data_IF_642097922811
#
_entry.id   IF_642097922811
#
_cell.length_a   1.000
_cell.length_b   1.000
_cell.length_c   1.000
_cell.angle_alpha   90.00
_cell.angle_beta   90.00
_cell.angle_gamma   90.00
#
_symmetry.space_group_name_H-M   'P 1'
#
loop_
_entity.id
_entity.type
_entity.pdbx_description
1 polymer ?
#
# COMPACT_ATOMS: atom_id res chain seq x y z
N UNK A 1 -25.20 -42.64 54.00
CA UNK A 1 -24.92 -43.62 53.02
C UNK A 1 -24.04 -43.36 52.17
N UNK A 2 -23.34 -43.42 51.08
CA UNK A 2 -22.78 -43.17 50.09
C UNK A 2 -23.37 -43.68 48.79
N UNK A 3 -23.18 -42.79 47.46
CA UNK A 3 -23.33 -43.04 46.29
C UNK A 3 -22.63 -41.50 45.48
N UNK A 4 -21.26 -41.21 44.99
CA UNK A 4 -21.05 -40.33 44.05
C UNK A 4 -21.23 -41.04 42.76
N UNK A 5 -21.77 -39.53 41.76
CA UNK A 5 -21.85 -40.16 40.28
C UNK A 5 -21.57 -38.71 40.05
N UNK A 6 -20.15 -38.36 39.45
CA UNK A 6 -19.24 -37.67 38.72
C UNK A 6 -20.62 -37.60 37.20
N UNK A 7 -20.53 -36.15 36.17
CA UNK A 7 -21.17 -36.23 35.37
C UNK A 7 -21.10 -34.33 34.68
N UNK A 8 -19.69 -34.50 34.06
CA UNK A 8 -19.16 -33.34 32.97
C UNK A 8 -19.17 -32.04 33.14
N UNK A 9 -18.60 -31.14 33.81
CA UNK A 9 -17.85 -30.10 32.99
C UNK A 9 -18.11 -30.01 31.93
N UNK A 10 -18.78 -29.47 30.94
CA UNK A 10 -18.79 -28.93 30.08
C UNK A 10 -18.28 -27.03 29.62
N UNK A 11 -16.74 -26.70 30.18
CA UNK A 11 -16.50 -26.05 29.99
C UNK A 11 -16.65 -25.49 28.63
N UNK A 12 -17.54 -24.69 27.50
CA UNK A 12 -17.43 -24.30 26.32
C UNK A 12 -16.26 -23.31 26.57
N UNK A 13 -15.10 -23.32 26.53
CA UNK A 13 -13.69 -22.75 26.05
C UNK A 13 -14.73 -21.63 24.73
N UNK A 14 -14.77 -20.46 24.85
CA UNK A 14 -14.99 -19.27 24.06
C UNK A 14 -13.82 -19.26 23.29
N UNK A 15 -13.17 -20.15 22.23
CA UNK A 15 -11.90 -19.85 21.56
C UNK A 15 -12.31 -18.28 21.14
N UNK A 16 -11.54 -17.46 21.88
CA UNK A 16 -11.21 -15.78 21.08
C UNK A 16 -10.27 -16.31 19.87
N UNK A 17 -11.19 -16.73 19.19
CA UNK A 17 -10.23 -15.93 17.51
C UNK A 17 -9.96 -14.70 17.45
N UNK A 18 -8.50 -14.67 17.69
CA UNK A 18 -7.96 -13.43 17.77
C UNK A 18 -7.64 -12.85 16.53
N UNK A 19 -8.77 -12.34 15.39
CA UNK A 19 -8.83 -12.38 14.15
C UNK A 19 -7.53 -10.92 14.96
N UNK A 20 -6.11 -11.43 14.44
CA UNK A 20 -5.06 -10.69 14.11
C UNK A 20 -5.59 -9.23 13.32
N UNK A 21 -6.24 -7.99 13.77
CA UNK A 21 -6.13 -6.91 13.11
C UNK A 21 -4.85 -6.73 12.62
N UNK A 22 -4.65 -7.27 11.51
CA UNK A 22 -3.51 -6.39 10.55
C UNK A 22 -3.14 -5.03 10.69
N UNK A 23 -2.49 -4.58 11.78
CA UNK A 23 -2.32 -2.95 11.64
C UNK A 23 -1.89 -2.81 10.08
N UNK A 24 -2.82 -1.80 9.48
CA UNK A 24 -2.24 -2.04 8.36
C UNK A 24 -1.40 -0.83 8.26
N UNK A 25 -0.14 -1.27 7.54
CA UNK A 25 1.20 -0.12 7.27
C UNK A 25 0.54 1.40 7.03
N UNK A 26 0.79 2.26 7.41
CA UNK A 26 -0.07 3.38 7.48
C UNK A 26 1.23 4.48 7.41
N UNK A 27 2.50 4.18 8.06
CA UNK A 27 3.45 5.18 8.40
C UNK A 27 4.44 4.88 7.22
N UNK A 28 5.01 5.40 6.79
CA UNK A 28 6.08 5.34 5.40
C UNK A 28 7.36 4.02 6.15
N UNK A 29 7.55 4.12 7.23
CA UNK A 29 8.42 2.96 7.18
C UNK A 29 7.92 1.85 7.49
N UNK A 30 6.98 1.79 8.03
CA UNK A 30 6.14 0.23 7.97
C UNK A 30 5.76 0.02 6.69
N UNK A 31 5.34 0.76 5.39
CA UNK A 31 4.96 0.48 3.91
C UNK A 31 6.53 -0.23 3.74
N UNK A 32 7.20 1.02 3.56
CA UNK A 32 9.16 0.40 3.12
C UNK A 32 9.24 -0.91 3.51
N UNK A 33 8.97 -1.02 4.51
CA UNK A 33 9.45 -2.53 5.45
C UNK A 33 8.46 -3.72 5.00
N UNK A 34 7.37 -3.58 4.44
CA UNK A 34 6.59 -4.26 3.94
C UNK A 34 7.21 -4.71 2.83
N UNK A 35 7.15 -3.95 1.50
CA UNK A 35 7.82 -3.74 0.26
C UNK A 35 9.22 -4.75 0.23
N UNK A 36 9.88 -4.64 1.25
CA UNK A 36 10.90 -4.97 1.06
C UNK A 36 10.59 -6.58 1.54
N UNK A 37 10.04 -7.04 2.64
CA UNK A 37 9.88 -8.12 3.22
C UNK A 37 9.10 -8.95 2.21
N UNK A 38 8.47 -8.45 1.29
CA UNK A 38 7.62 -9.31 0.23
C UNK A 38 8.06 -8.97 -1.18
N UNK A 39 9.37 -8.62 -1.08
CA UNK A 39 9.29 -8.00 -2.60
C UNK A 39 9.48 -8.84 -3.77
N UNK A 40 9.45 -9.51 -3.78
CA UNK A 40 9.90 -10.93 -5.13
C UNK A 40 7.97 -10.98 -5.75
N UNK A 41 6.69 -11.32 -4.16
CA UNK A 41 5.59 -11.82 -4.47
C UNK A 41 5.15 -10.51 -5.22
N UNK A 42 5.36 -8.97 -4.51
CA UNK A 42 4.61 -7.80 -5.35
C UNK A 42 5.39 -7.99 -6.70
N UNK A 43 6.62 -7.91 -7.18
CA UNK A 43 7.01 -7.98 -8.17
C UNK A 43 6.53 -8.82 -9.05
N UNK A 44 6.37 -10.42 -8.71
CA UNK A 44 5.48 -11.13 -9.66
C UNK A 44 4.22 -10.64 -9.87
N UNK A 45 3.55 -10.20 -8.95
CA UNK A 45 2.15 -9.78 -9.13
C UNK A 45 2.11 -8.37 -9.83
N UNK A 46 3.19 -7.26 -9.48
CA UNK A 46 3.29 -6.49 -10.47
C UNK A 46 2.97 -6.44 -11.81
N UNK A 47 4.18 -7.30 -12.17
CA UNK A 47 4.28 -8.07 -13.65
C UNK A 47 2.97 -8.50 -14.31
N UNK A 48 2.53 -9.53 -13.43
CA UNK A 48 0.34 -10.45 -14.09
C UNK A 48 -0.11 -9.08 -14.02
N UNK A 49 -0.06 -7.87 -13.68
CA UNK A 49 -1.29 -7.06 -13.78
C UNK A 49 -1.11 -6.05 -15.03
N UNK A 50 0.32 -5.76 -15.41
CA UNK A 50 0.98 -5.41 -16.67
C UNK A 50 0.72 -6.06 -17.95
N UNK A 51 1.09 -7.43 -17.52
CA UNK A 51 0.43 -8.31 -18.55
C UNK A 51 -1.16 -8.40 -19.25
N UNK A 52 -1.76 -8.22 -18.00
CA UNK A 52 -3.36 -8.26 -18.09
C UNK A 52 -3.89 -6.88 -18.42
N UNK A 53 -3.21 -5.74 -18.28
CA UNK A 53 -3.76 -4.37 -18.47
C UNK A 53 -5.62 -4.47 -18.53
N UNK A 54 -5.49 -4.33 -16.63
CA UNK A 54 -6.93 -4.42 -16.19
C UNK A 54 -7.49 -2.63 -16.03
N UNK A 55 -8.78 -3.09 -16.73
CA UNK A 55 -9.41 -1.54 -16.93
C UNK A 55 -10.16 -1.08 -15.40
N UNK A 56 -9.67 -1.47 -14.62
CA UNK A 56 -10.45 -1.20 -13.14
C UNK A 56 -9.64 -1.57 -12.13
N UNK A 57 -10.00 -1.50 -11.04
CA UNK A 57 -9.14 -1.70 -9.60
C UNK A 57 -9.26 -2.91 -9.15
N UNK A 58 -8.07 -3.09 -8.67
CA UNK A 58 -7.49 -4.59 -8.21
C UNK A 58 -7.56 -4.43 -6.83
N UNK A 59 -7.24 -5.54 -6.12
CA UNK A 59 -7.19 -5.79 -4.80
C UNK A 59 -5.68 -6.62 -4.55
N UNK A 60 -5.25 -5.84 -3.62
CA UNK A 60 -4.22 -6.85 -3.08
C UNK A 60 -4.03 -6.86 -1.93
N UNK A 61 -4.54 -7.71 -0.74
CA UNK A 61 -4.13 -8.04 0.52
C UNK A 61 -5.41 -6.45 1.19
N UNK A 62 -6.43 -6.04 0.69
CA UNK A 62 -7.45 -5.15 0.86
C UNK A 62 -7.14 -3.45 0.39
N UNK A 63 -5.39 -3.31 0.20
CA UNK A 63 -5.46 -2.20 -0.62
C UNK A 63 -5.98 -2.81 -2.20
N UNK A 64 -6.21 -1.03 -2.77
CA UNK A 64 -6.86 -0.97 -3.87
C UNK A 64 -5.51 -1.22 -4.51
N UNK A 65 -5.66 -1.58 -5.61
CA UNK A 65 -4.08 -1.59 -6.59
C UNK A 65 -4.75 -1.07 -7.90
N UNK A 66 -4.10 -0.15 -8.84
CA UNK A 66 -4.06 0.51 -9.69
C UNK A 66 -3.30 0.29 -10.69
N UNK A 67 -3.31 0.18 -12.15
CA UNK A 67 -2.58 -0.10 -13.54
C UNK A 67 -2.69 1.30 -14.37
N UNK A 68 -1.88 2.18 -14.18
CA UNK A 68 -1.56 3.15 -15.18
C UNK A 68 -0.88 3.14 -16.49
N UNK A 69 -0.85 4.24 -17.42
CA UNK A 69 0.47 4.32 -18.67
C UNK A 69 1.90 4.09 -17.59
N UNK A 70 2.61 3.87 -18.74
CA UNK A 70 4.39 3.65 -18.45
C UNK A 70 4.21 2.25 -17.55
N UNK A 71 3.70 0.96 -17.50
CA UNK A 71 3.90 0.19 -16.79
C UNK A 71 3.64 0.08 -15.30
N UNK A 72 3.19 1.45 -15.11
CA UNK A 72 3.16 1.68 -13.06
C UNK A 72 1.89 1.02 -12.36
N UNK A 73 2.19 0.03 -11.37
CA UNK A 73 1.29 -0.48 -10.86
C UNK A 73 1.26 -0.10 -9.52
N UNK A 74 0.27 0.73 -9.14
CA UNK A 74 0.25 1.44 -7.94
C UNK A 74 -1.04 1.17 -6.94
N UNK A 75 -0.23 0.63 -5.69
CA UNK A 75 -0.79 0.29 -4.18
C UNK A 75 -1.18 1.66 -3.37
N UNK A 76 -2.30 1.86 -3.19
CA UNK A 76 -2.96 2.44 -1.95
C UNK A 76 -3.18 1.77 -0.93
N UNK A 77 -2.00 2.32 -0.22
CA UNK A 77 -2.15 1.82 1.58
C UNK A 77 -3.28 2.94 2.13
N UNK A 78 -3.73 3.80 1.63
CA UNK A 78 -4.65 4.77 2.72
C UNK A 78 -4.70 6.16 2.12
N UNK A 79 -5.55 6.90 2.79
CA UNK A 79 -5.65 7.80 3.03
C UNK A 79 -5.93 8.79 4.36
N UNK A 80 -6.00 10.16 3.99
CA UNK A 80 -6.60 10.85 5.15
C UNK A 80 -6.61 12.73 4.63
N UNK A 81 -8.04 13.08 4.96
CA UNK A 81 -8.56 13.99 4.78
C UNK A 81 -9.34 13.59 4.36
N UNK A 82 -10.44 15.25 3.96
CA UNK A 82 -11.84 15.75 3.68
C UNK A 82 -11.91 16.01 2.18
N UNK A 83 -11.83 15.15 1.07
CA UNK A 83 -11.64 15.62 -0.56
C UNK A 83 -12.43 17.12 -0.52
N UNK A 84 -11.57 17.88 -0.86
CA UNK A 84 -10.84 18.24 -1.96
C UNK A 84 -9.49 18.06 -0.90
N UNK A 85 -9.47 18.35 0.18
CA UNK A 85 -7.96 18.21 0.72
C UNK A 85 -7.47 16.98 1.80
N UNK A 86 -7.40 15.91 0.90
CA UNK A 86 -6.90 14.62 1.32
C UNK A 86 -5.32 14.48 0.95
N UNK A 87 -4.65 13.49 1.96
CA UNK A 87 -3.30 13.31 2.12
C UNK A 87 -3.40 11.83 1.26
N UNK A 88 -2.86 11.09 0.44
CA UNK A 88 -2.63 9.87 -0.10
C UNK A 88 -1.22 8.75 0.41
N UNK A 89 -1.37 7.92 0.58
CA UNK A 89 -0.01 7.06 0.56
C UNK A 89 -0.03 5.93 0.06
N UNK A 90 1.45 5.27 -0.80
CA UNK A 90 1.27 3.93 -0.64
C UNK A 90 2.78 4.01 -1.56
N UNK A 91 2.85 2.50 -2.72
CA UNK A 91 3.90 2.83 -2.83
C UNK A 91 3.51 1.98 -4.28
N UNK A 92 4.86 2.26 -5.12
CA UNK A 92 4.56 1.61 -6.45
C UNK A 92 5.59 0.51 -7.44
N UNK A 93 5.12 0.04 -8.02
CA UNK A 93 5.82 -0.24 -8.84
C UNK A 93 6.01 0.43 -10.43
N UNK A 94 7.25 0.72 -10.96
CA UNK A 94 7.56 1.26 -12.56
C UNK A 94 8.67 0.41 -13.03
N UNK A 95 8.62 0.18 -13.99
CA UNK A 95 8.85 -1.39 -15.32
C UNK A 95 10.04 0.22 -15.56
N UNK A 96 10.08 1.04 -15.30
CA UNK A 96 11.30 2.09 -15.98
C UNK A 96 12.61 2.40 -15.26
N UNK A 97 11.95 1.19 -13.69
CA UNK A 97 12.90 2.08 -12.63
C UNK A 97 13.17 3.53 -12.17
N UNK A 98 12.21 4.26 -12.96
CA UNK A 98 12.15 6.02 -12.70
C UNK A 98 11.01 6.13 -11.71
N UNK A 99 11.10 7.81 -10.93
CA UNK A 99 10.39 8.06 -9.99
C UNK A 99 9.08 8.62 -11.20
N UNK A 100 7.63 8.08 -10.58
CA UNK A 100 6.46 8.46 -11.32
C UNK A 100 5.72 9.24 -10.11
N UNK A 101 4.59 10.54 -11.08
CA UNK A 101 3.73 11.09 -10.29
C UNK A 101 2.63 10.49 -9.90
N UNK A 102 1.65 10.54 -8.79
CA UNK A 102 0.58 10.16 -8.60
C UNK A 102 -0.36 9.65 -9.41
N UNK A 103 -0.77 8.53 -9.50
CA UNK A 103 -1.34 8.08 -10.78
C UNK A 103 -1.02 8.22 -12.02
N UNK A 104 -0.07 7.90 -12.06
CA UNK A 104 1.11 8.55 -13.27
C UNK A 104 0.83 9.71 -13.96
N UNK A 105 0.36 10.48 -13.36
CA UNK A 105 0.47 11.90 -13.66
C UNK A 105 1.96 12.54 -13.81
N UNK A 106 1.99 13.09 -15.15
CA UNK A 106 3.33 13.70 -15.42
C UNK A 106 3.68 14.92 -14.84
N UNK A 107 4.77 14.57 -14.16
CA UNK A 107 5.25 15.78 -13.11
C UNK A 107 7.06 15.68 -13.76
N UNK A 108 7.26 17.21 -13.13
CA UNK A 108 8.85 17.53 -12.99
C UNK A 108 9.20 17.17 -11.78
N UNK A 109 9.79 15.93 -11.34
CA UNK A 109 10.14 16.01 -9.82
C UNK A 109 11.79 16.75 -9.92
N UNK A 110 12.17 17.30 -8.93
CA UNK A 110 12.94 17.79 -8.41
C UNK A 110 13.55 16.95 -6.88
N UNK A 111 15.05 16.80 -7.22
CA UNK A 111 15.49 16.01 -6.16
C UNK A 111 15.65 16.45 -4.51
N UNK A 112 14.98 15.92 -3.48
CA UNK A 112 14.64 16.06 -2.15
C UNK A 112 15.06 14.90 -1.47
N UNK A 113 16.10 15.59 -0.27
CA UNK A 113 16.50 14.37 0.24
C UNK A 113 17.02 13.14 0.03
N UNK A 114 16.55 12.73 0.62
CA UNK A 114 16.21 10.68 -0.18
C UNK A 114 15.78 10.50 -1.54
N UNK A 115 15.03 11.29 -1.74
CA UNK A 115 13.68 11.12 -2.59
C UNK A 115 13.50 12.24 -3.71
N UNK A 116 12.52 12.75 -4.17
CA UNK A 116 11.87 13.51 -5.42
C UNK A 116 10.62 14.01 -4.68
N UNK A 117 10.29 15.18 -4.73
CA UNK A 117 9.28 16.29 -4.68
C UNK A 117 9.17 17.11 -6.23
N UNK A 118 7.89 17.02 -5.69
CA UNK A 118 6.93 18.06 -7.02
C UNK A 118 5.98 18.86 -6.21
N UNK A 119 5.54 20.05 -6.47
CA UNK A 119 4.87 21.17 -6.07
C UNK A 119 3.99 22.16 -7.15
N UNK A 120 2.84 21.90 -7.27
CA UNK A 120 2.59 22.92 -8.00
C UNK A 120 2.37 24.29 -8.08
N UNK A 121 2.96 24.72 -9.48
CA UNK A 121 3.33 26.26 -9.44
C UNK A 121 2.20 26.73 -9.04
N UNK A 122 0.75 26.64 -9.42
CA UNK A 122 -0.76 27.69 -9.12
C UNK A 122 -1.20 26.65 -8.41
N UNK A 123 -0.72 26.13 -7.02
CA UNK A 123 -1.68 25.36 -6.06
C UNK A 123 -0.91 25.14 -4.86
N UNK A 124 -1.56 24.25 -4.22
CA UNK A 124 -1.21 23.76 -2.67
C UNK A 124 -0.86 22.34 -2.95
N UNK A 125 -0.87 21.52 -4.34
CA UNK A 125 -0.68 20.21 -4.34
C UNK A 125 0.73 20.21 -4.13
N UNK A 126 1.31 18.81 -4.32
CA UNK A 126 2.30 18.25 -3.35
C UNK A 126 2.29 16.93 -3.55
N UNK A 127 3.67 16.38 -3.87
CA UNK A 127 3.93 15.06 -4.00
C UNK A 127 5.43 14.50 -3.63
N UNK A 128 5.54 13.68 -2.94
CA UNK A 128 7.10 13.13 -3.03
C UNK A 128 6.98 11.80 -3.12
N UNK A 129 8.41 11.21 -3.48
CA UNK A 129 8.62 10.22 -3.67
C UNK A 129 9.72 9.61 -3.34
N UNK A 130 9.89 8.50 -2.96
CA UNK A 130 11.16 7.45 -2.67
C UNK A 130 11.59 6.14 -2.59
N UNK A 131 12.64 5.92 -3.20
CA UNK A 131 13.00 4.61 -3.42
C UNK A 131 13.25 3.79 -2.59
N UNK A 132 12.66 2.72 -2.56
CA UNK A 132 12.86 1.85 -1.60
C UNK A 132 13.39 0.64 -1.75
N UNK A 133 13.62 -0.17 -3.36
CA UNK A 133 14.18 -1.02 -4.11
C UNK A 133 14.36 -0.98 -5.39
N UNK A 134 15.02 -1.55 -6.48
CA UNK A 134 14.98 -1.62 -7.70
C UNK A 134 13.45 -1.35 -8.17
N UNK A 135 13.00 -0.63 -8.85
CA UNK A 135 11.21 -0.40 -9.76
C UNK A 135 10.54 0.10 -8.24
N UNK A 136 11.03 -0.55 -6.98
CA UNK A 136 9.50 -0.09 -5.90
C UNK A 136 9.55 1.26 -5.35
N UNK A 137 8.81 2.09 -4.78
CA UNK A 137 9.24 3.70 -4.93
C UNK A 137 7.74 3.45 -3.64
N UNK A 138 8.01 4.07 -2.42
CA UNK A 138 6.80 5.17 -2.12
C UNK A 138 6.84 6.00 -2.21
N UNK A 139 5.04 6.78 -1.87
CA UNK A 139 5.08 7.96 -2.09
C UNK A 139 3.92 8.35 -1.10
N UNK A 140 3.95 10.05 -1.04
CA UNK A 140 2.83 10.81 -0.34
C UNK A 140 2.24 11.72 -1.19
N UNK A 141 1.11 11.74 -1.71
CA UNK A 141 0.50 12.86 -2.16
C UNK A 141 -0.21 13.65 -2.25
N UNK A 142 -0.33 15.16 -1.76
CA UNK A 142 -1.37 15.92 -1.40
C UNK A 142 -2.18 16.88 -2.17
N UNK A 143 -3.30 16.77 -1.98
CA UNK A 143 -4.58 17.86 -2.42
C UNK A 143 -5.33 18.45 -1.77
#
# INVERSE_FOLDING_TARGET
MKRICIGLLTALGCIAVATALIVRPFSKKSIQSYVLRNQDELTNYARKVIEEHPMGPLEWNGWKVYYYADDMVEFCTGSFGLIPSTTYKGFYYSEDDEPHGFQDVPVEFVKSGNGWSWAESEGDNTQYTERIAAHWYWYEAKF
#
